data_IF_173571615415
#
_entry.id   IF_173571615415
#
_cell.length_a   1.000
_cell.length_b   1.000
_cell.length_c   1.000
_cell.angle_alpha   90.00
_cell.angle_beta   90.00
_cell.angle_gamma   90.00
#
_symmetry.space_group_name_H-M   'P 1'
#
loop_
_entity.id
_entity.type
_entity.pdbx_description
1 polymer ?
#
# COMPACT_ATOMS: atom_id res chain seq x y z
N UNK A 1 -2.61 11.25 16.63
CA UNK A 1 -3.44 9.99 17.49
C UNK A 1 -2.57 9.10 17.87
N UNK A 2 -2.00 8.34 16.58
CA UNK A 2 -0.92 7.43 16.57
C UNK A 2 0.47 7.55 17.68
N UNK A 3 0.91 8.72 17.96
CA UNK A 3 1.67 9.31 18.98
C UNK A 3 1.04 9.71 20.17
N UNK A 4 0.00 10.14 20.86
CA UNK A 4 -0.49 10.09 21.50
C UNK A 4 -0.63 8.76 22.67
N UNK A 5 -1.27 7.73 21.85
CA UNK A 5 -1.30 6.63 22.10
C UNK A 5 -0.15 6.03 22.92
N UNK A 6 0.94 6.07 22.17
CA UNK A 6 2.27 5.77 22.41
C UNK A 6 2.93 6.40 23.92
N UNK A 7 2.11 7.62 23.40
CA UNK A 7 2.50 8.42 24.95
C UNK A 7 2.11 8.35 26.26
N UNK A 8 0.73 7.32 25.89
CA UNK A 8 -0.25 7.23 27.51
C UNK A 8 0.24 5.85 27.77
N UNK A 9 0.88 4.97 26.59
CA UNK A 9 0.84 3.46 27.06
C UNK A 9 2.44 3.23 27.18
N UNK A 10 3.19 3.39 28.01
CA UNK A 10 4.46 3.07 27.71
C UNK A 10 5.00 1.69 28.28
N UNK A 11 3.74 0.63 28.06
CA UNK A 11 4.10 -0.65 27.54
C UNK A 11 4.23 -1.04 26.68
N UNK A 12 4.05 -0.26 25.51
CA UNK A 12 3.84 -0.95 23.70
C UNK A 12 5.32 -0.97 23.79
N UNK A 13 4.96 -1.91 22.66
CA UNK A 13 6.47 -1.75 22.34
C UNK A 13 6.54 -2.12 20.50
N UNK A 14 5.57 -2.60 20.02
CA UNK A 14 5.36 -3.09 18.45
C UNK A 14 4.15 -2.46 18.01
N UNK A 15 3.75 -2.07 16.87
CA UNK A 15 3.56 -1.51 16.03
C UNK A 15 3.22 -2.18 14.69
N UNK A 16 1.63 -2.70 14.39
CA UNK A 16 1.14 -2.91 12.93
C UNK A 16 0.34 -2.21 12.80
N UNK A 17 0.17 -2.27 11.04
CA UNK A 17 -0.63 -1.33 10.86
C UNK A 17 -1.55 -2.67 9.60
N UNK A 18 -2.80 -2.35 10.09
CA UNK A 18 -3.79 -3.20 9.25
C UNK A 18 -5.29 -2.59 8.73
N UNK A 19 -4.83 -2.29 7.62
CA UNK A 19 -5.53 -1.12 6.29
C UNK A 19 -6.30 -1.79 5.23
N UNK A 20 -7.65 -1.26 4.99
CA UNK A 20 -8.40 -1.63 3.52
C UNK A 20 -8.68 -0.46 2.68
N UNK A 21 -8.68 -0.47 1.66
CA UNK A 21 -8.76 0.45 0.14
C UNK A 21 -8.48 1.93 0.86
N UNK A 22 -8.75 3.09 0.60
CA UNK A 22 -7.63 4.21 1.09
C UNK A 22 -7.21 4.40 2.02
N UNK A 23 -7.60 3.44 3.20
CA UNK A 23 -6.62 3.25 4.47
C UNK A 23 -5.75 2.85 4.08
N UNK A 24 -5.38 1.93 3.47
CA UNK A 24 -3.70 1.66 2.91
C UNK A 24 -2.79 2.66 2.48
N UNK A 25 -3.07 3.58 1.58
CA UNK A 25 -2.55 4.82 1.36
C UNK A 25 -2.17 6.18 2.55
N UNK A 26 -3.30 5.86 3.74
CA UNK A 26 -3.47 6.55 4.84
C UNK A 26 -2.31 6.04 6.02
N UNK A 27 -2.11 4.64 6.33
CA UNK A 27 -1.67 4.04 6.75
C UNK A 27 0.11 4.26 5.66
N UNK A 28 0.17 3.73 4.73
CA UNK A 28 1.88 4.10 4.55
C UNK A 28 2.32 5.72 4.08
N UNK A 29 1.51 6.56 4.43
CA UNK A 29 1.64 7.70 4.58
C UNK A 29 2.07 8.65 6.06
N UNK A 30 1.61 7.42 7.17
CA UNK A 30 1.58 7.66 8.25
C UNK A 30 2.58 7.16 9.08
N UNK A 31 3.34 6.11 8.43
CA UNK A 31 4.76 5.23 8.75
C UNK A 31 5.65 5.79 7.96
N UNK A 32 5.43 6.73 7.22
CA UNK A 32 6.81 7.28 6.64
C UNK A 32 6.97 8.66 7.53
N UNK A 33 5.57 9.18 8.20
CA UNK A 33 5.82 10.68 8.38
C UNK A 33 6.09 10.05 9.86
N UNK A 34 5.86 9.05 10.75
CA UNK A 34 6.20 8.22 11.86
C UNK A 34 8.02 8.34 11.95
N UNK A 35 8.38 7.69 11.31
CA UNK A 35 9.64 7.24 10.75
C UNK A 35 10.74 8.43 10.53
N UNK A 36 10.51 9.31 9.84
CA UNK A 36 11.23 10.25 9.13
C UNK A 36 11.07 11.14 10.53
N UNK A 37 9.97 11.79 11.34
CA UNK A 37 9.99 12.38 12.41
C UNK A 37 11.23 11.62 13.41
N UNK A 38 11.10 9.85 13.66
CA UNK A 38 12.01 9.84 14.25
C UNK A 38 13.64 9.78 14.18
N UNK A 39 13.94 9.32 12.80
CA UNK A 39 14.96 9.76 12.04
C UNK A 39 16.00 11.20 12.20
N UNK A 40 14.85 12.03 12.06
CA UNK A 40 14.92 13.21 12.23
C UNK A 40 15.62 13.58 13.51
N UNK A 41 14.89 13.04 14.94
CA UNK A 41 15.28 13.45 16.01
C UNK A 41 16.51 12.75 16.61
N UNK A 42 16.77 11.46 15.96
CA UNK A 42 17.84 10.63 16.29
C UNK A 42 19.36 11.20 15.84
N UNK A 43 18.71 11.89 14.84
CA UNK A 43 20.21 12.85 13.97
C UNK A 43 20.39 14.11 14.58
N UNK A 44 19.24 14.55 14.94
CA UNK A 44 19.80 15.79 16.20
C UNK A 44 20.64 15.34 17.63
N UNK A 45 20.00 14.36 17.94
CA UNK A 45 20.77 14.22 19.52
C UNK A 45 22.00 13.28 19.17
N UNK A 46 22.67 13.07 17.77
CA UNK A 46 23.63 12.45 17.77
C UNK A 46 24.92 13.48 17.58
N UNK A 47 24.55 14.35 17.55
CA UNK A 47 25.60 15.74 17.39
C UNK A 47 26.28 16.34 18.90
N UNK A 48 25.86 15.70 19.83
CA UNK A 48 26.55 15.77 21.12
C UNK A 48 26.41 14.43 21.95
N UNK A 49 27.03 13.67 22.07
CA UNK A 49 28.02 12.28 22.98
C UNK A 49 28.93 11.80 22.40
N UNK A 50 30.09 12.81 22.86
CA UNK A 50 31.64 11.58 22.88
C UNK A 50 31.08 10.47 23.92
N UNK A 51 31.21 9.40 22.56
CA UNK A 51 31.03 7.76 23.73
C UNK A 51 32.23 7.72 24.93
N UNK A 52 31.57 7.44 25.54
CA UNK A 52 31.84 7.15 27.45
C UNK A 52 31.49 5.86 27.32
N UNK A 53 32.08 4.77 26.72
CA UNK A 53 31.93 3.52 27.31
C UNK A 53 31.65 3.13 28.57
N UNK A 54 29.84 3.03 29.03
CA UNK A 54 29.29 1.81 30.00
C UNK A 54 28.15 1.96 30.02
N UNK A 55 27.12 0.92 29.97
CA UNK A 55 25.65 0.80 30.71
C UNK A 55 25.03 -0.11 29.61
N UNK A 56 24.95 -1.04 29.96
CA UNK A 56 24.16 -2.66 29.31
C UNK A 56 22.36 -1.91 29.32
N UNK A 57 21.88 -1.27 28.21
CA UNK A 57 20.53 -1.49 28.00
C UNK A 57 20.59 -2.63 27.34
N UNK A 58 19.65 -3.98 27.07
CA UNK A 58 19.20 -4.56 26.82
C UNK A 58 18.75 -4.23 25.19
N UNK A 59 19.05 -4.00 24.12
CA UNK A 59 18.63 -3.23 23.08
C UNK A 59 18.08 -4.55 22.24
N UNK A 60 16.75 -4.63 22.62
CA UNK A 60 15.81 -5.93 21.97
C UNK A 60 16.38 -5.47 20.18
N UNK A 61 16.37 -6.84 19.91
CA UNK A 61 16.61 -6.26 18.16
C UNK A 61 15.26 -5.97 17.47
N UNK A 62 15.72 -4.45 17.46
CA UNK A 62 14.49 -3.87 15.67
C UNK A 62 15.42 -4.70 14.79
N UNK A 63 14.53 -5.00 13.61
CA UNK A 63 15.00 -5.07 12.23
C UNK A 63 16.06 -3.83 12.15
N UNK A 64 16.96 -3.85 11.98
CA UNK A 64 17.95 -2.98 11.73
C UNK A 64 17.90 -1.81 11.42
N UNK A 65 16.63 -1.34 10.65
CA UNK A 65 16.36 -0.61 9.67
C UNK A 65 15.75 0.60 10.60
N UNK A 66 15.38 0.38 11.68
CA UNK A 66 14.46 1.66 12.96
C UNK A 66 13.52 1.59 13.19
N UNK A 67 12.64 2.26 14.32
CA UNK A 67 11.29 2.35 14.66
C UNK A 67 10.82 3.53 13.87
N UNK A 68 9.43 2.76 14.65
CA UNK A 68 7.81 3.59 13.63
C UNK A 68 7.17 4.20 14.49
N UNK A 69 7.67 5.55 15.28
CA UNK A 69 6.78 6.03 16.71
C UNK A 69 7.82 5.58 18.25
N UNK A 70 8.92 5.06 17.86
CA UNK A 70 9.36 4.80 19.09
C UNK A 70 9.46 2.91 19.31
N UNK A 71 8.15 2.62 18.57
CA UNK A 71 7.82 0.66 18.36
C UNK A 71 8.36 0.86 17.40
N UNK A 72 8.80 -1.01 17.95
CA UNK A 72 9.26 -2.10 16.75
C UNK A 72 7.78 -2.33 15.41
N UNK A 73 8.64 -2.07 14.67
CA UNK A 73 7.36 -2.19 13.17
C UNK A 73 6.82 -3.62 13.11
N UNK A 74 6.12 -4.51 13.36
CA UNK A 74 5.61 -5.91 13.02
C UNK A 74 5.25 -6.38 11.74
N UNK A 75 3.95 -5.75 11.44
CA UNK A 75 3.42 -6.00 10.13
C UNK A 75 2.99 -4.77 9.58
N UNK A 76 2.94 -4.46 8.07
CA UNK A 76 2.02 -4.03 7.55
C UNK A 76 1.08 -4.69 6.43
N UNK A 77 0.10 -4.93 6.55
CA UNK A 77 -1.34 -5.65 5.86
C UNK A 77 -1.86 -4.77 5.02
N UNK A 78 -2.56 -4.85 4.18
CA UNK A 78 -3.43 -3.82 3.18
C UNK A 78 -4.25 -4.92 2.61
N UNK A 79 -5.21 -4.65 2.36
CA UNK A 79 -6.49 -5.56 1.99
C UNK A 79 -7.43 -4.45 0.92
N UNK A 80 -7.01 -4.99 -0.66
CA UNK A 80 -7.68 -4.09 -1.30
C UNK A 80 -7.98 -2.51 -1.69
N UNK A 81 -6.32 -2.58 -1.31
CA UNK A 81 -5.66 -0.71 -1.61
C UNK A 81 -5.29 -0.61 -3.04
N UNK A 82 -5.66 0.72 -3.44
CA UNK A 82 -5.03 0.76 -4.61
C UNK A 82 -3.78 1.50 -4.62
N UNK A 83 -2.47 0.55 -4.63
CA UNK A 83 -1.17 1.55 -4.29
C UNK A 83 -0.82 1.91 -5.39
N UNK A 84 -1.56 1.47 -6.56
CA UNK A 84 -0.65 2.45 -8.22
C UNK A 84 -2.05 2.81 -8.49
N UNK A 85 -3.28 3.54 -7.33
CA UNK A 85 -4.06 4.66 -8.23
C UNK A 85 -5.14 3.56 -8.77
N UNK A 86 -5.80 4.26 -9.20
CA UNK A 86 -7.11 3.90 -10.08
C UNK A 86 -7.14 4.27 -11.68
N UNK A 87 -7.46 3.09 -12.47
CA UNK A 87 -7.24 3.56 -13.76
C UNK A 87 -9.08 3.80 -13.97
N UNK A 88 -9.32 4.97 -15.47
CA UNK A 88 -10.70 5.32 -15.20
C UNK A 88 -10.79 4.31 -16.30
N UNK A 89 -10.63 3.15 -17.14
CA UNK A 89 -10.81 1.83 -17.63
C UNK A 89 -11.07 1.11 -17.11
N UNK A 90 -12.57 0.49 -17.06
CA UNK A 90 -12.73 -0.83 -16.47
C UNK A 90 -12.77 -1.06 -15.26
N UNK A 91 -12.24 -0.40 -14.14
CA UNK A 91 -12.60 -0.50 -12.84
C UNK A 91 -13.54 0.34 -11.88
N UNK A 92 -14.55 0.56 -12.69
CA UNK A 92 -16.19 1.13 -12.22
C UNK A 92 -17.09 0.38 -13.70
N UNK A 93 -17.50 -0.29 -13.59
CA UNK A 93 -18.83 -1.17 -14.52
C UNK A 93 -19.51 -0.51 -14.15
N UNK A 94 -20.16 0.78 -13.09
CA UNK A 94 -21.37 1.76 -12.70
C UNK A 94 -20.70 2.42 -13.87
N UNK A 95 -20.06 2.69 -15.13
CA UNK A 95 -19.97 3.77 -15.95
C UNK A 95 -20.08 3.20 -17.28
N UNK A 96 -21.13 2.07 -17.36
CA UNK A 96 -21.17 1.45 -18.82
C UNK A 96 -21.21 2.60 -19.41
N UNK A 97 -20.44 3.09 -20.71
CA UNK A 97 -20.22 3.82 -21.66
C UNK A 97 -20.58 5.41 -21.09
N UNK A 98 -20.58 5.95 -19.42
CA UNK A 98 -20.87 6.93 -18.90
C UNK A 98 -19.00 7.76 -18.79
N UNK A 99 -18.57 7.88 -19.64
CA UNK A 99 -17.26 8.66 -19.69
C UNK A 99 -17.64 9.46 -18.47
N UNK A 100 -17.60 10.00 -17.34
CA UNK A 100 -17.21 10.91 -16.63
C UNK A 100 -16.37 11.97 -17.09
N UNK A 101 -15.57 11.47 -16.99
CA UNK A 101 -14.38 12.03 -17.89
C UNK A 101 -14.38 12.95 -19.24
N UNK A 102 -15.22 12.04 -19.90
CA UNK A 102 -15.43 12.47 -22.04
C UNK A 102 -16.80 13.97 -21.27
N UNK A 103 -17.50 13.55 -20.71
CA UNK A 103 -18.86 14.71 -19.83
C UNK A 103 -18.23 15.85 -19.68
N UNK A 104 -17.12 15.80 -18.92
CA UNK A 104 -16.24 16.72 -17.81
C UNK A 104 -15.62 17.43 -18.99
N UNK A 105 -15.96 17.77 -20.11
CA UNK A 105 -15.92 18.70 -21.25
C UNK A 105 -16.33 20.49 -20.67
N UNK A 106 -16.28 20.56 -19.23
CA UNK A 106 -16.92 21.72 -18.63
C UNK A 106 -16.06 22.32 -17.20
N UNK A 107 -16.01 23.20 -17.16
CA UNK A 107 -15.13 24.01 -15.85
C UNK A 107 -15.57 23.43 -14.67
N UNK A 108 -15.85 22.38 -14.69
CA UNK A 108 -16.71 21.86 -13.55
C UNK A 108 -16.07 20.14 -12.96
N UNK A 109 -15.01 20.01 -13.74
CA UNK A 109 -14.27 18.82 -13.92
C UNK A 109 -13.23 18.79 -12.00
N UNK A 110 -12.68 19.88 -11.49
CA UNK A 110 -12.33 19.86 -10.55
C UNK A 110 -13.17 19.78 -9.20
N UNK A 111 -14.02 20.42 -9.54
CA UNK A 111 -15.31 20.20 -8.52
C UNK A 111 -15.75 18.73 -8.11
N UNK A 112 -15.58 18.11 -9.09
CA UNK A 112 -16.05 16.94 -8.76
C UNK A 112 -15.45 15.52 -8.44
N UNK A 113 -14.20 15.61 -9.15
CA UNK A 113 -13.22 14.77 -8.73
C UNK A 113 -12.76 15.31 -7.51
N UNK A 114 -13.05 15.51 -6.00
CA UNK A 114 -12.11 16.21 -4.74
C UNK A 114 -11.01 15.91 -5.07
N UNK A 115 -10.23 16.33 -3.70
CA UNK A 115 -8.53 15.85 -3.71
C UNK A 115 -8.09 14.90 -3.71
N UNK A 116 -8.91 13.87 -2.91
CA UNK A 116 -8.54 12.16 -2.91
C UNK A 116 -8.75 11.70 -4.25
N UNK A 117 -9.98 12.00 -5.10
CA UNK A 117 -10.07 11.43 -6.57
C UNK A 117 -9.01 12.05 -7.43
N UNK A 118 -8.56 13.11 -7.31
CA UNK A 118 -7.33 13.95 -8.20
C UNK A 118 -5.87 13.12 -7.67
N UNK A 119 -6.17 13.09 -6.28
CA UNK A 119 -4.38 11.84 -6.13
C UNK A 119 -4.66 10.27 -6.65
N UNK A 120 -5.73 9.50 -6.37
CA UNK A 120 -6.06 8.53 -6.60
C UNK A 120 -5.57 8.05 -8.74
N UNK A 121 -6.05 9.54 -9.37
CA UNK A 121 -5.80 8.96 -11.02
C UNK A 121 -4.81 10.00 -11.16
N UNK A 122 -3.90 10.45 -10.12
CA UNK A 122 -2.71 11.16 -10.29
C UNK A 122 -2.16 11.94 -10.91
N UNK A 123 -3.56 12.87 -11.04
CA UNK A 123 -4.00 14.42 -11.64
C UNK A 123 -3.38 15.16 -10.66
N UNK A 124 -3.28 15.13 -9.36
CA UNK A 124 -2.80 16.01 -8.38
C UNK A 124 -1.83 17.07 -8.93
N UNK A 125 -1.63 17.97 -8.26
CA UNK A 125 -0.44 18.78 -8.14
C UNK A 125 -0.09 19.53 -9.66
N UNK A 126 0.80 20.20 -9.35
CA UNK A 126 1.43 20.86 -11.14
C UNK A 126 2.58 19.87 -11.95
N UNK A 127 1.49 19.74 -12.97
CA UNK A 127 2.54 19.34 -14.16
C UNK A 127 4.16 18.69 -13.73
N UNK A 128 4.41 20.28 -13.64
CA UNK A 128 6.24 19.71 -13.41
C UNK A 128 6.68 18.69 -11.81
N UNK A 129 5.61 18.53 -11.07
CA UNK A 129 5.87 17.70 -10.20
C UNK A 129 5.33 16.12 -10.01
N UNK A 130 5.85 15.43 -9.05
CA UNK A 130 5.45 13.83 -8.96
C UNK A 130 3.96 13.98 -8.08
N UNK A 131 3.16 13.18 -8.81
CA UNK A 131 1.76 12.72 -8.23
C UNK A 131 1.98 12.56 -6.72
N UNK A 132 1.09 12.69 -5.63
CA UNK A 132 1.34 12.21 -3.84
C UNK A 132 1.60 11.10 -4.19
N UNK A 133 0.91 10.06 -5.09
CA UNK A 133 1.12 8.45 -5.07
C UNK A 133 2.33 8.02 -5.34
N UNK A 134 2.98 8.68 -6.38
CA UNK A 134 4.00 8.54 -6.84
C UNK A 134 5.11 8.67 -6.05
N UNK A 135 5.31 10.16 -5.12
CA UNK A 135 6.09 10.54 -4.58
C UNK A 135 5.80 9.56 -3.16
N UNK A 136 4.98 8.89 -2.56
CA UNK A 136 5.09 7.56 -1.77
C UNK A 136 5.42 6.32 -1.98
N UNK A 137 5.77 6.57 -3.14
CA UNK A 137 6.89 5.12 -3.57
C UNK A 137 8.53 5.43 -3.76
N UNK A 138 8.96 6.60 -3.04
CA UNK A 138 9.82 6.97 -3.21
C UNK A 138 10.38 7.46 -1.72
N UNK A 139 11.85 7.74 -1.79
CA UNK A 139 12.39 8.32 -0.25
C UNK A 139 12.72 9.61 -0.31
N UNK A 140 12.11 10.72 -0.21
CA UNK A 140 12.71 12.09 -0.28
C UNK A 140 13.67 12.58 1.24
N UNK A 141 13.92 13.89 1.01
CA UNK A 141 14.87 14.21 2.45
C UNK A 141 13.82 14.54 3.12
N UNK A 142 12.24 14.83 3.43
CA UNK A 142 11.28 15.05 4.42
C UNK A 142 10.83 13.73 4.36
N UNK A 143 10.37 12.60 3.62
CA UNK A 143 9.49 11.41 3.81
C UNK A 143 10.60 10.50 3.02
N UNK A 144 10.53 9.46 4.55
CA UNK A 144 11.15 8.28 4.34
C UNK A 144 10.20 6.93 3.64
N UNK A 145 9.67 6.85 2.43
CA UNK A 145 8.33 5.92 2.63
C UNK A 145 9.20 5.00 2.33
N UNK A 146 9.85 4.27 1.60
CA UNK A 146 10.05 3.34 1.50
C UNK A 146 11.16 2.27 2.73
N UNK A 147 12.17 3.37 3.15
CA UNK A 147 12.31 3.04 4.64
C UNK A 147 11.76 2.32 5.50
N UNK A 148 10.43 3.43 5.64
CA UNK A 148 9.66 3.09 6.55
C UNK A 148 8.64 1.73 6.36
N UNK A 149 8.78 1.81 4.82
CA UNK A 149 8.19 -0.21 4.59
C UNK A 149 9.04 -0.94 5.08
N UNK A 150 10.50 -0.80 4.54
CA UNK A 150 11.64 -1.82 5.12
C UNK A 150 11.71 -2.03 5.93
N UNK A 151 11.07 -1.14 7.21
CA UNK A 151 11.53 -1.34 8.83
C UNK A 151 10.48 -2.20 9.40
N UNK A 152 9.02 -2.75 8.61
CA UNK A 152 8.31 -3.92 8.97
C UNK A 152 8.75 -5.41 8.82
N UNK A 153 9.11 -6.09 9.90
CA UNK A 153 9.26 -7.12 9.46
C UNK A 153 8.24 -8.00 8.38
N UNK A 154 6.97 -7.95 8.48
CA UNK A 154 6.10 -8.75 7.67
C UNK A 154 5.34 -7.35 7.09
N UNK A 155 5.27 -7.74 5.29
CA UNK A 155 4.65 -6.77 4.83
C UNK A 155 3.66 -7.84 3.51
N UNK A 156 2.17 -7.39 3.59
CA UNK A 156 0.92 -7.99 3.04
C UNK A 156 0.40 -7.40 2.25
N UNK A 157 0.28 -7.89 1.41
CA UNK A 157 -0.87 -7.60 0.17
C UNK A 157 -1.82 -8.48 0.24
N UNK A 158 -2.76 -8.02 0.35
CA UNK A 158 -4.71 -9.06 0.04
C UNK A 158 -5.20 -8.45 -1.12
N UNK A 159 -5.23 -9.10 -2.03
CA UNK A 159 -5.95 -8.00 -3.29
C UNK A 159 -6.70 -9.48 -3.88
N UNK A 160 -8.52 -8.84 -4.03
CA UNK A 160 -8.72 -9.73 -4.99
C UNK A 160 -8.70 -9.74 -6.23
N UNK A 161 -8.81 -10.73 -7.13
CA UNK A 161 -8.45 -11.62 -7.79
C UNK A 161 -9.73 -11.14 -9.29
N UNK A 162 -10.91 -10.94 -8.34
CA UNK A 162 -11.93 -10.66 -9.14
C UNK A 162 -13.05 -9.96 -8.79
N UNK A 163 -14.22 -9.69 -9.35
CA UNK A 163 -15.45 -8.95 -8.52
C UNK A 163 -14.81 -7.64 -7.97
N UNK A 164 -13.66 -7.14 -7.51
CA UNK A 164 -13.66 -6.10 -6.75
C UNK A 164 -13.77 -4.84 -7.83
N UNK A 165 -15.66 -4.29 -8.10
CA UNK A 165 -15.19 -3.19 -8.96
C UNK A 165 -14.95 -1.91 -8.63
N UNK A 166 -13.97 -1.79 -7.40
CA UNK A 166 -13.28 -0.11 -6.66
C UNK A 166 -12.04 -0.04 -6.66
N UNK A 167 -11.43 -1.16 -6.64
CA UNK A 167 -9.49 -1.51 -6.82
C UNK A 167 -9.51 -2.63 -7.27
N UNK A 168 -8.83 -2.51 -8.65
CA UNK A 168 -8.77 -3.92 -9.28
C UNK A 168 -7.31 -4.64 -8.57
N UNK A 169 -7.28 -5.88 -9.25
CA UNK A 169 -5.87 -6.99 -8.93
C UNK A 169 -4.62 -6.42 -8.79
N UNK A 170 -4.51 -5.33 -10.09
CA UNK A 170 -3.21 -5.14 -10.61
C UNK A 170 -2.74 -4.31 -9.45
N UNK A 171 -3.08 -3.16 -9.68
CA UNK A 171 -3.13 -2.24 -8.14
C UNK A 171 -2.81 -2.83 -6.70
N UNK A 172 -3.92 -3.80 -6.24
CA UNK A 172 -3.73 -4.14 -5.24
C UNK A 172 -3.04 -5.21 -4.86
N UNK A 173 -2.33 -5.72 -5.78
CA UNK A 173 -1.16 -6.84 -5.39
C UNK A 173 0.77 -6.30 -6.05
N UNK A 174 0.72 -4.84 -6.45
CA UNK A 174 1.94 -4.56 -6.68
C UNK A 174 2.28 -5.26 -7.95
N UNK A 175 1.00 -5.47 -8.98
CA UNK A 175 1.63 -6.12 -10.54
C UNK A 175 1.36 -5.50 -11.52
N UNK A 176 2.25 -6.10 -12.38
CA UNK A 176 2.06 -5.58 -14.07
C UNK A 176 0.79 -5.75 -14.60
N UNK A 177 -0.05 -5.63 -15.77
CA UNK A 177 -0.94 -6.25 -16.14
C UNK A 177 -0.81 -7.64 -16.62
N UNK A 178 0.60 -7.63 -17.56
CA UNK A 178 1.25 -8.94 -17.84
C UNK A 178 1.67 -9.82 -17.09
N UNK A 179 1.69 -9.84 -15.80
CA UNK A 179 2.23 -10.42 -14.56
C UNK A 179 1.00 -11.37 -14.05
N UNK A 180 0.10 -10.69 -14.20
CA UNK A 180 -1.42 -11.33 -13.81
C UNK A 180 -1.74 -12.67 -14.50
N UNK A 181 -1.33 -13.73 -13.92
CA UNK A 181 -1.74 -15.24 -13.90
C UNK A 181 -3.45 -15.33 -14.09
N UNK A 182 -3.81 -16.35 -15.01
CA UNK A 182 -5.24 -16.70 -15.04
C UNK A 182 -5.55 -16.93 -13.39
N UNK A 183 -6.83 -16.43 -12.99
CA UNK A 183 -7.18 -16.60 -11.39
C UNK A 183 -7.10 -18.24 -11.30
N UNK A 184 -6.79 -18.93 -10.45
CA UNK A 184 -7.07 -20.19 -9.47
C UNK A 184 -8.77 -19.99 -9.09
N UNK A 185 -9.02 -21.14 -9.04
CA UNK A 185 -10.40 -21.19 -8.52
C UNK A 185 -9.81 -22.22 -7.20
N UNK A 186 -9.23 -22.88 -7.01
CA UNK A 186 -8.51 -23.73 -6.15
C UNK A 186 -7.86 -23.18 -4.95
N UNK A 187 -9.09 -23.44 -3.26
CA UNK A 187 -8.60 -22.83 -2.44
C UNK A 187 -7.45 -23.54 -1.77
N UNK A 188 -6.29 -22.72 -1.35
CA UNK A 188 -5.34 -23.08 -0.39
C UNK A 188 -5.87 -23.06 1.03
N UNK A 189 -4.62 -23.75 1.76
CA UNK A 189 -4.40 -24.12 3.20
C UNK A 189 -5.73 -24.25 4.00
N UNK A 190 -6.87 -24.68 2.96
CA UNK A 190 -8.41 -24.82 4.11
C UNK A 190 -8.89 -23.66 4.03
N UNK A 191 -8.02 -22.48 3.48
CA UNK A 191 -9.09 -21.29 3.18
C UNK A 191 -9.73 -20.67 1.51
N UNK A 192 -11.13 -21.05 1.85
CA UNK A 192 -12.20 -21.43 0.93
C UNK A 192 -11.83 -20.22 -0.52
N UNK A 193 -11.70 -18.29 0.19
CA UNK A 193 -11.46 -17.95 -0.75
C UNK A 193 -10.10 -17.68 -0.73
N UNK A 194 -8.73 -17.96 -0.12
CA UNK A 194 -7.28 -17.58 -0.63
C UNK A 194 -6.97 -18.49 -1.66
N UNK A 195 -6.36 -18.32 -3.10
CA UNK A 195 -6.16 -19.20 -3.98
C UNK A 195 -4.73 -19.20 -4.93
N UNK A 196 -4.10 -17.74 -4.30
CA UNK A 196 -2.44 -17.69 -4.39
C UNK A 196 -1.95 -17.12 -3.33
N UNK A 197 -0.68 -17.65 -2.85
CA UNK A 197 -0.24 -16.75 -1.84
C UNK A 197 1.67 -17.03 -2.25
N UNK A 198 2.20 -16.03 -2.68
CA UNK A 198 3.43 -15.78 -3.08
C UNK A 198 4.38 -14.81 -2.45
N UNK A 199 5.56 -15.35 -1.68
CA UNK A 199 6.66 -14.20 -1.66
C UNK A 199 7.23 -13.22 -2.56
N UNK A 200 7.05 -12.36 -3.06
CA UNK A 200 7.98 -11.52 -3.81
C UNK A 200 9.35 -11.06 -2.99
N UNK A 201 10.67 -11.43 -3.58
CA UNK A 201 11.87 -10.64 -2.59
C UNK A 201 11.62 -9.03 -3.51
N UNK A 202 12.94 -8.38 -2.80
CA UNK A 202 12.71 -7.13 -2.72
C UNK A 202 14.09 -7.12 -4.55
N UNK A 203 13.09 -6.01 -5.11
CA UNK A 203 14.04 -6.18 -6.45
C UNK A 203 14.84 -5.32 -6.75
N UNK A 204 16.18 -5.37 -7.00
CA UNK A 204 17.35 -3.92 -7.04
C UNK A 204 16.73 -2.93 -7.69
N UNK A 205 16.67 -1.41 -7.54
CA UNK A 205 16.27 -0.43 -8.66
C UNK A 205 16.38 0.85 -7.86
N UNK A 206 17.15 1.78 -9.06
CA UNK A 206 17.44 3.10 -8.79
C UNK A 206 15.79 4.14 -7.85
N UNK A 207 14.76 3.40 -8.27
CA UNK A 207 13.89 4.09 -7.91
C UNK A 207 12.70 4.54 -8.80
N UNK A 208 11.77 5.09 -8.18
CA UNK A 208 10.52 6.04 -8.83
C UNK A 208 11.77 6.70 -9.43
N UNK A 209 11.79 7.20 -10.86
CA UNK A 209 12.13 8.20 -10.99
C UNK A 209 10.64 9.20 -11.72
N UNK A 210 10.79 11.07 -12.09
CA UNK A 210 9.75 11.28 -12.50
C UNK A 210 10.56 12.60 -13.31
N UNK A 211 10.38 11.83 -14.81
CA UNK A 211 11.59 12.03 -15.38
C UNK A 211 11.10 13.27 -16.45
N UNK A 212 12.15 14.28 -16.72
CA UNK A 212 11.41 15.02 -17.60
C UNK A 212 9.83 14.49 -18.47
N UNK A 213 9.95 13.67 -19.37
CA UNK A 213 9.13 12.55 -20.12
C UNK A 213 8.04 12.88 -19.51
N UNK A 214 7.79 12.48 -18.09
CA UNK A 214 7.29 12.21 -17.15
C UNK A 214 6.20 13.44 -16.72
N UNK A 215 6.80 14.70 -16.85
CA UNK A 215 6.30 15.66 -16.45
C UNK A 215 5.69 16.24 -17.62
N UNK A 216 6.11 16.17 -18.68
CA UNK A 216 5.51 16.23 -20.23
C UNK A 216 4.11 15.54 -20.01
N UNK A 217 4.19 14.49 -20.35
CA UNK A 217 2.96 13.57 -19.98
C UNK A 217 2.15 14.07 -19.06
N UNK A 218 2.14 14.12 -17.57
CA UNK A 218 1.38 14.54 -17.21
C UNK A 218 1.10 15.91 -17.38
N UNK A 219 1.36 16.67 -17.92
CA UNK A 219 0.93 18.22 -18.55
C UNK A 219 -0.10 18.06 -19.57
N UNK A 220 0.28 16.98 -20.60
CA UNK A 220 -0.47 16.86 -21.77
C UNK A 220 -1.53 16.05 -21.76
N UNK A 221 -1.76 15.22 -20.95
CA UNK A 221 -3.19 14.28 -19.81
C UNK A 221 -4.02 15.51 -19.23
N UNK A 222 -3.22 16.46 -18.22
CA UNK A 222 -3.95 17.84 -17.80
C UNK A 222 -4.37 18.56 -18.75
N UNK A 223 -3.83 18.95 -19.66
CA UNK A 223 -4.30 20.01 -20.78
C UNK A 223 -5.64 20.17 -21.73
N UNK A 224 -5.34 18.49 -22.27
CA UNK A 224 -5.68 17.75 -23.79
C UNK A 224 -5.88 16.68 -23.48
N UNK A 225 -7.23 16.12 -22.45
CA UNK A 225 -7.21 14.78 -21.74
C UNK A 225 -7.87 14.32 -23.10
N UNK A 226 -7.21 13.05 -23.52
CA UNK A 226 -7.56 12.26 -24.41
C UNK A 226 -7.45 10.34 -24.10
N UNK A 227 -7.90 9.18 -24.28
CA UNK A 227 -7.72 8.21 -23.40
C UNK A 227 -6.20 7.73 -24.03
N UNK A 228 -6.06 8.11 -25.08
CA UNK A 228 -4.39 7.66 -25.61
C UNK A 228 -3.07 8.19 -24.65
N UNK A 229 -3.23 9.55 -24.33
CA UNK A 229 -2.28 10.07 -23.35
C UNK A 229 -2.49 10.04 -22.01
N UNK A 230 -3.90 9.81 -21.77
CA UNK A 230 -4.37 9.45 -20.27
C UNK A 230 -3.62 8.25 -19.92
N UNK A 231 -3.83 7.03 -21.03
CA UNK A 231 -3.16 5.44 -20.20
C UNK A 231 -1.70 5.68 -20.93
N UNK A 232 -1.02 6.48 -21.96
CA UNK A 232 0.14 6.34 -21.69
C UNK A 232 0.84 7.04 -20.33
N UNK A 233 0.30 8.20 -19.71
CA UNK A 233 0.69 8.76 -18.49
C UNK A 233 0.45 7.95 -17.02
N UNK A 234 -0.65 7.01 -16.89
CA UNK A 234 -1.14 6.20 -16.08
C UNK A 234 0.06 4.87 -16.24
N UNK A 235 0.21 4.77 -17.33
CA UNK A 235 1.28 3.80 -17.70
C UNK A 235 2.48 3.80 -16.78
N UNK A 236 3.61 5.22 -17.44
CA UNK A 236 4.69 5.04 -16.87
C UNK A 236 4.72 5.69 -15.65
N UNK A 237 3.62 6.31 -14.88
CA UNK A 237 3.32 6.35 -13.45
C UNK A 237 3.56 4.73 -12.48
N UNK A 238 2.68 4.36 -13.07
CA UNK A 238 2.67 2.70 -12.78
C UNK A 238 3.72 2.23 -12.69
N UNK A 239 4.28 2.02 -13.63
CA UNK A 239 5.70 1.73 -13.10
C UNK A 239 6.89 2.14 -12.69
N UNK A 240 6.78 3.46 -13.01
CA UNK A 240 7.42 3.65 -11.41
C UNK A 240 7.34 3.35 -10.41
N UNK A 241 5.89 3.70 -9.68
CA UNK A 241 5.36 3.31 -8.74
C UNK A 241 5.59 1.43 -8.26
N UNK A 242 5.65 1.10 -9.38
CA UNK A 242 6.03 -0.39 -9.05
C UNK A 242 7.72 -0.40 -8.79
N UNK A 243 8.41 -0.07 -9.39
CA UNK A 243 9.81 0.30 -9.27
C UNK A 243 10.18 0.53 -8.14
N UNK A 244 9.52 1.36 -7.16
CA UNK A 244 10.28 1.96 -5.83
C UNK A 244 9.26 1.17 -5.13
N UNK A 245 8.15 0.67 -5.59
CA UNK A 245 7.28 -0.16 -4.08
C UNK A 245 7.72 -1.74 -3.80
N UNK A 246 8.16 -2.30 -4.91
CA UNK A 246 9.32 -3.23 -4.75
C UNK A 246 10.56 -3.27 -4.58
N UNK A 247 10.81 -2.21 -3.97
CA UNK A 247 12.17 -2.29 -3.35
C UNK A 247 12.08 -2.88 -2.10
N UNK A 248 11.46 -2.95 -1.76
CA UNK A 248 11.03 -4.20 -0.49
C UNK A 248 10.15 -5.23 -0.46
N UNK A 249 10.35 -6.53 -0.21
CA UNK A 249 9.55 -7.78 -0.19
C UNK A 249 8.48 -7.78 0.38
N UNK A 250 7.58 -8.56 -0.73
CA UNK A 250 5.70 -8.70 -0.03
C UNK A 250 5.48 -9.71 0.15
N UNK A 251 4.79 -10.18 1.08
CA UNK A 251 3.79 -11.37 0.89
C UNK A 251 2.54 -10.88 0.27
N UNK A 252 2.64 -11.53 -1.07
CA UNK A 252 1.10 -11.66 -1.77
C UNK A 252 0.42 -12.39 -1.85
N UNK A 253 -1.32 -12.39 -1.21
CA UNK A 253 -2.33 -13.01 -1.35
C UNK A 253 -3.52 -12.71 -1.60
N UNK A 254 -3.67 -13.71 -2.78
CA UNK A 254 -4.83 -13.29 -3.76
C UNK A 254 -6.20 -14.31 -3.34
N UNK A 255 -7.39 -13.17 -3.32
CA UNK A 255 -8.69 -13.59 -2.94
C UNK A 255 -9.33 -13.58 -4.09
N UNK A 256 -10.17 -15.19 -3.93
CA UNK A 256 -11.77 -14.93 -4.81
C UNK A 256 -12.89 -15.52 -4.54
N UNK A 257 -13.82 -14.86 -4.37
CA UNK A 257 -15.42 -14.56 -3.81
C UNK A 257 -15.78 -15.71 -4.94
N UNK A 258 -15.38 -16.03 -6.22
CA UNK A 258 -16.49 -16.82 -7.05
C UNK A 258 -17.48 -17.95 -6.49
N UNK A 259 -17.23 -18.63 -5.30
CA UNK A 259 -17.86 -19.37 -4.68
C UNK A 259 -19.00 -19.10 -3.95
N UNK A 260 -19.10 -17.45 -3.70
CA UNK A 260 -19.66 -16.75 -2.86
C UNK A 260 -21.14 -16.56 -3.26
N UNK A 261 -22.27 -16.07 -2.48
CA UNK A 261 -23.64 -15.74 -2.82
C UNK A 261 -23.51 -14.57 -4.03
N UNK A 262 -22.84 -14.07 -3.47
CA UNK A 262 -22.98 -12.43 -3.94
C UNK A 262 -21.41 -11.73 -4.50
N UNK A 263 -20.50 -12.40 -5.21
CA UNK A 263 -19.26 -12.29 -5.47
C UNK A 263 -18.63 -10.69 -5.79
N UNK A 264 -20.01 -10.08 -6.27
CA UNK A 264 -19.71 -8.58 -6.48
C UNK A 264 -19.36 -7.83 -5.01
N UNK A 265 -19.64 -8.19 -3.96
CA UNK A 265 -19.59 -7.56 -2.95
C UNK A 265 -17.90 -7.62 -2.53
N UNK A 266 -16.82 -8.18 -3.01
CA UNK A 266 -15.68 -8.71 -3.18
C UNK A 266 -14.86 -7.35 -2.48
N UNK A 267 -14.76 -6.45 -2.49
CA UNK A 267 -13.78 -5.03 -1.81
C UNK A 267 -14.20 -5.22 -0.43
N UNK A 268 -15.90 -4.97 -0.26
CA UNK A 268 -16.29 -5.32 1.36
C UNK A 268 -16.33 -6.85 1.76
N UNK A 269 -16.74 -7.65 1.12
CA UNK A 269 -16.46 -9.80 1.63
C UNK A 269 -15.06 -9.49 2.42
N UNK A 270 -13.81 -8.92 1.39
CA UNK A 270 -12.28 -8.88 1.62
C UNK A 270 -12.12 -8.59 3.00
N UNK A 271 -12.61 -7.49 3.85
CA UNK A 271 -12.46 -6.90 5.33
C UNK A 271 -13.81 -7.23 6.15
N UNK A 272 -14.76 -7.91 5.81
CA UNK A 272 -16.48 -8.30 6.57
C UNK A 272 -16.64 -6.89 7.16
N UNK A 273 -16.86 -6.23 6.24
CA UNK A 273 -17.74 -4.57 6.47
C UNK A 273 -18.90 -4.94 7.38
N UNK A 274 -19.77 -5.49 7.05
CA UNK A 274 -21.00 -6.18 7.54
C UNK A 274 -20.83 -7.62 7.84
N UNK A 275 -20.91 -8.25 9.12
CA UNK A 275 -21.26 -9.79 9.58
C UNK A 275 -22.32 -10.51 8.63
N UNK A 276 -23.30 -9.65 8.62
CA UNK A 276 -24.24 -10.19 7.62
C UNK A 276 -24.41 -10.38 6.46
N UNK A 277 -23.94 -9.30 6.08
CA UNK A 277 -24.01 -9.67 4.15
C UNK A 277 -22.49 -9.97 4.07
N UNK A 278 -21.13 -9.81 4.33
CA UNK A 278 -20.22 -10.02 4.23
C UNK A 278 -19.03 -10.91 4.89
N UNK A 279 -20.12 -12.19 5.47
CA UNK A 279 -19.32 -13.32 6.05
C UNK A 279 -18.75 -13.93 5.16
N UNK A 280 -19.06 -13.86 4.05
CA UNK A 280 -17.60 -14.37 2.86
C UNK A 280 -16.47 -14.68 3.26
N UNK A 281 -16.36 -13.42 3.78
CA UNK A 281 -15.02 -13.09 4.12
C UNK A 281 -14.13 -13.20 4.71
N UNK A 282 -15.30 -13.99 6.23
CA UNK A 282 -14.53 -14.84 7.53
C UNK A 282 -13.32 -15.21 7.31
N UNK A 283 -13.28 -16.31 6.31
CA UNK A 283 -12.22 -16.87 6.28
C UNK A 283 -10.26 -16.41 5.47
N UNK A 284 -10.97 -14.85 4.95
CA UNK A 284 -9.94 -14.35 4.74
C UNK A 284 -9.53 -13.78 6.50
N UNK A 285 -10.35 -12.79 6.45
CA UNK A 285 -10.18 -12.14 8.02
C UNK A 285 -9.42 -13.62 9.23
N UNK A 286 -9.68 -14.81 9.00
CA UNK A 286 -8.71 -15.65 9.72
C UNK A 286 -7.29 -16.25 9.14
N UNK A 287 -7.53 -16.05 8.02
CA UNK A 287 -5.99 -15.81 7.33
C UNK A 287 -5.07 -14.80 7.95
N UNK A 288 -5.79 -13.98 8.09
CA UNK A 288 -5.27 -12.73 8.68
C UNK A 288 -4.42 -12.80 9.50
N UNK A 289 -5.38 -13.26 10.39
CA UNK A 289 -4.85 -13.26 11.84
C UNK A 289 -4.28 -14.42 12.34
N UNK A 290 -4.41 -15.69 11.72
CA UNK A 290 -3.19 -16.97 11.64
C UNK A 290 -1.91 -16.64 11.45
N UNK A 291 -2.25 -15.75 10.25
CA UNK A 291 -0.90 -15.41 9.68
C UNK A 291 0.24 -14.43 10.48
N UNK A 292 -0.76 -13.49 11.37
CA UNK A 292 0.06 -12.64 12.39
C UNK A 292 0.76 -13.49 13.23
N UNK A 293 -0.59 -14.83 13.81
CA UNK A 293 0.13 -15.52 14.90
C UNK A 293 1.19 -16.74 14.64
N UNK A 294 1.29 -16.81 13.36
CA UNK A 294 2.40 -17.55 13.22
C UNK A 294 3.88 -16.84 12.93
N UNK A 295 3.42 -15.41 12.49
CA UNK A 295 5.00 -14.55 12.70
C UNK A 295 5.45 -14.58 13.97
N UNK A 296 4.87 -14.00 14.86
CA UNK A 296 4.94 -13.84 16.40
C UNK A 296 5.61 -15.21 16.81
N UNK A 297 4.87 -16.14 16.88
CA UNK A 297 5.47 -17.81 16.93
C UNK A 297 7.12 -17.48 16.32
N UNK A 298 7.36 -17.41 14.97
CA UNK A 298 8.33 -17.55 14.48
C UNK A 298 9.69 -16.97 14.97
N UNK A 299 9.15 -15.29 15.83
CA UNK A 299 10.30 -15.00 16.74
C UNK A 299 10.89 -14.61 17.87
N UNK A 300 9.85 -16.04 18.64
CA UNK A 300 9.94 -16.99 19.57
C UNK A 300 10.95 -17.81 19.88
N UNK A 301 10.85 -18.53 18.51
CA UNK A 301 12.03 -19.84 18.71
C UNK A 301 13.32 -19.32 18.15
N UNK A 302 13.49 -18.06 17.46
CA UNK A 302 14.56 -17.56 17.23
C UNK A 302 15.72 -17.72 18.01
N UNK A 303 14.85 -16.61 19.54
CA UNK A 303 15.22 -15.87 20.72
C UNK A 303 15.74 -17.23 21.60
N UNK A 304 15.28 -18.81 21.01
CA UNK A 304 15.54 -19.59 22.38
C UNK A 304 16.70 -20.61 21.88
N UNK A 305 17.77 -20.39 20.26
CA UNK A 305 18.64 -21.13 19.81
C UNK A 305 19.87 -19.89 20.20
#
# INVERSE_FOLDING_TARGET
MVLDVVKKMSSLRKISFLAHSLGGLFARYTIATLYSLETKNAGQTGASIVPTASGSAKSQQTSGLGAVAGLEPINFITLATPHLGVRGRNQLPFLQGLSILEKLAAPLAPLIVGRTGAQLFLTDGDPSKPPLLLQMASDSEDKKFILALAAFKNRVLYANVSYDHMVGWRTSSLRREKDLIKPSHRSLDGYKHIVNVEYCSPVSSEGPHFPSKAARAKEVAQRTPNTENTEEYHQMMEEEMIHGLQKVGWKKVDVNFHSSFWPYLAHNNIHVKNEWLHNAGAGVIAHVADSIKQQESRTCLAANL
#
